data_IF_698288844220
#
_entry.id   IF_698288844220
#
_cell.length_a   1.000
_cell.length_b   1.000
_cell.length_c   1.000
_cell.angle_alpha   90.00
_cell.angle_beta   90.00
_cell.angle_gamma   90.00
#
_symmetry.space_group_name_H-M   'P 1'
#
loop_
_entity.id
_entity.type
_entity.pdbx_description
1 polymer ?
#
# COMPACT_ATOMS: atom_id res chain seq x y z
N UNK A 1 4.97 -22.47 3.79
CA UNK A 1 5.18 -20.96 4.01
C UNK A 1 5.86 -20.65 2.82
N UNK A 2 6.09 -22.29 2.15
CA UNK A 2 6.31 -21.65 0.71
C UNK A 2 6.01 -20.87 -0.21
N UNK A 3 4.49 -20.96 0.18
CA UNK A 3 3.49 -20.46 -0.35
C UNK A 3 4.01 -18.98 -0.27
N UNK A 4 4.19 -18.74 0.94
CA UNK A 4 4.61 -17.04 1.28
C UNK A 4 5.52 -16.29 0.55
N UNK A 5 6.47 -17.26 0.43
CA UNK A 5 7.76 -17.11 -0.31
C UNK A 5 7.50 -16.58 -1.17
N UNK A 6 7.03 -17.52 -2.23
CA UNK A 6 6.36 -17.09 -3.43
C UNK A 6 5.75 -16.07 -3.90
N UNK A 7 4.76 -15.82 -2.54
CA UNK A 7 3.78 -14.66 -2.90
C UNK A 7 4.73 -13.50 -2.89
N UNK A 8 5.44 -13.49 -2.04
CA UNK A 8 6.50 -12.55 -2.28
C UNK A 8 7.33 -12.18 -2.72
N UNK A 9 7.47 -13.26 -3.79
CA UNK A 9 7.97 -13.77 -4.98
C UNK A 9 7.60 -12.45 -6.20
N UNK A 10 5.96 -13.05 -6.00
CA UNK A 10 4.73 -12.54 -6.89
C UNK A 10 5.20 -11.24 -6.28
N UNK A 11 5.05 -10.87 -5.38
CA UNK A 11 4.74 -9.13 -5.01
C UNK A 11 6.31 -8.08 -5.57
N UNK A 12 7.57 -8.89 -5.30
CA UNK A 12 8.55 -8.16 -5.87
C UNK A 12 8.79 -7.74 -7.47
N UNK A 13 8.09 -8.93 -8.36
CA UNK A 13 7.95 -9.00 -9.60
C UNK A 13 7.43 -7.42 -10.13
N UNK A 14 7.86 -6.47 -10.42
CA UNK A 14 7.26 -4.94 -10.69
C UNK A 14 8.26 -4.60 -11.67
N UNK A 15 7.74 -3.80 -12.85
CA UNK A 15 8.83 -3.75 -13.80
C UNK A 15 9.34 -2.19 -13.29
N UNK A 16 8.72 -1.42 -12.87
CA UNK A 16 8.98 -0.25 -12.41
C UNK A 16 10.42 -0.03 -11.40
N UNK A 17 11.12 0.47 -11.36
CA UNK A 17 12.84 0.19 -10.88
C UNK A 17 12.08 0.99 -9.02
N UNK A 18 11.81 2.12 -9.13
CA UNK A 18 11.44 2.83 -7.91
C UNK A 18 10.15 1.95 -7.17
N UNK A 19 9.14 1.81 -7.22
CA UNK A 19 8.53 0.77 -7.15
C UNK A 19 8.89 -0.84 -6.28
N UNK A 20 9.97 -1.47 -7.27
CA UNK A 20 10.63 -2.72 -7.04
C UNK A 20 11.66 -2.25 -5.72
N UNK A 21 12.31 -1.22 -5.37
CA UNK A 21 12.94 -0.66 -4.28
C UNK A 21 12.12 -0.39 -2.95
N UNK A 22 10.90 -0.10 -3.17
CA UNK A 22 9.78 0.42 -2.26
C UNK A 22 9.25 -0.84 -1.92
N UNK A 23 8.98 -1.91 -2.57
CA UNK A 23 8.88 -3.16 -2.16
C UNK A 23 9.46 -3.48 -1.47
N UNK A 24 10.71 -3.56 -1.39
CA UNK A 24 12.01 -4.89 -1.04
C UNK A 24 11.98 -4.07 0.14
N UNK A 25 12.06 -2.55 0.54
CA UNK A 25 12.45 -2.05 1.93
C UNK A 25 10.66 -2.58 2.67
N UNK A 26 9.12 -2.95 2.62
CA UNK A 26 8.51 -2.98 2.93
C UNK A 26 8.43 -4.55 2.96
N UNK A 27 9.15 -5.56 2.34
CA UNK A 27 9.36 -6.77 2.90
C UNK A 27 10.38 -6.76 4.08
N UNK A 28 11.66 -6.33 3.40
CA UNK A 28 12.32 -6.38 4.58
C UNK A 28 12.15 -5.73 6.13
N UNK A 29 11.18 -4.82 6.08
CA UNK A 29 10.71 -3.79 7.48
C UNK A 29 9.51 -5.32 7.81
N UNK A 30 8.98 -5.81 7.42
CA UNK A 30 8.10 -6.88 7.52
C UNK A 30 9.00 -8.21 8.38
N UNK A 31 9.33 -8.43 7.70
CA UNK A 31 10.28 -9.64 8.39
C UNK A 31 11.25 -9.21 9.54
N UNK A 32 11.99 -7.68 9.78
CA UNK A 32 12.02 -7.84 10.90
C UNK A 32 11.31 -7.37 11.84
N UNK A 33 9.90 -7.11 11.55
CA UNK A 33 9.09 -7.38 12.70
C UNK A 33 8.22 -8.37 12.80
N UNK A 34 8.76 -9.33 12.17
CA UNK A 34 8.08 -11.26 12.95
C UNK A 34 6.87 -11.27 11.62
N UNK A 35 6.27 -10.26 10.54
CA UNK A 35 4.84 -10.28 9.92
C UNK A 35 4.50 -12.22 9.11
N UNK A 36 6.04 -12.60 8.69
CA UNK A 36 6.00 -13.75 7.98
C UNK A 36 5.41 -14.99 8.94
N UNK A 37 6.34 -14.89 10.26
CA UNK A 37 5.45 -16.25 11.25
C UNK A 37 4.47 -15.96 12.28
N UNK A 38 3.73 -14.44 11.89
CA UNK A 38 2.61 -14.03 12.38
C UNK A 38 1.37 -14.58 11.42
N UNK A 39 1.46 -14.37 9.93
CA UNK A 39 0.59 -14.49 9.23
C UNK A 39 0.85 -16.06 9.11
N UNK A 40 1.67 -16.81 9.11
CA UNK A 40 2.30 -18.75 9.39
C UNK A 40 1.06 -19.06 10.25
N UNK A 41 1.38 -18.28 11.67
CA UNK A 41 0.65 -19.18 12.50
C UNK A 41 -0.55 -18.98 12.67
N UNK A 42 -1.65 -17.43 11.71
CA UNK A 42 -2.70 -17.16 11.46
C UNK A 42 -3.19 -18.29 10.44
N UNK A 43 -2.66 -18.48 9.64
CA UNK A 43 -3.41 -19.79 8.25
C UNK A 43 -3.03 -20.81 9.19
N UNK A 44 -2.36 -21.33 10.05
CA UNK A 44 -2.54 -22.85 10.36
C UNK A 44 -3.70 -22.57 11.32
N UNK A 45 -3.67 -21.39 12.17
CA UNK A 45 -4.89 -21.73 12.84
C UNK A 45 -5.97 -21.68 12.87
N UNK A 46 -6.20 -20.80 11.36
CA UNK A 46 -7.23 -20.85 10.78
C UNK A 46 -8.00 -22.01 9.80
N UNK A 47 -6.93 -22.53 9.74
CA UNK A 47 -7.15 -24.36 8.90
C UNK A 47 -7.76 -24.92 10.15
N UNK A 48 -6.86 -24.80 10.93
CA UNK A 48 -7.36 -25.64 12.36
C UNK A 48 -8.75 -25.36 13.23
N UNK A 49 -9.17 -24.67 12.75
CA UNK A 49 -10.50 -23.84 13.11
C UNK A 49 -11.32 -24.19 12.25
N UNK A 50 -11.35 -24.57 11.11
CA UNK A 50 -12.63 -24.54 10.23
C UNK A 50 -13.08 -25.92 9.98
N UNK A 51 -14.07 -25.96 10.78
CA UNK A 51 -14.99 -27.33 10.53
C UNK A 51 -15.34 -27.41 9.04
N UNK A 52 -14.75 -29.03 8.67
CA UNK A 52 -15.17 -29.36 7.26
C UNK A 52 -16.51 -28.71 6.82
N UNK A 53 -16.61 -28.06 6.36
CA UNK A 53 -18.07 -27.58 5.29
C UNK A 53 -17.94 -28.62 3.94
N UNK A 54 -18.87 -29.06 3.91
CA UNK A 54 -18.67 -30.19 2.70
C UNK A 54 -19.31 -29.17 1.41
N UNK A 55 -18.15 -29.18 0.28
CA UNK A 55 -18.24 -28.49 -1.09
C UNK A 55 -19.23 -28.32 -1.46
N UNK A 56 -19.40 -26.88 -1.67
CA UNK A 56 -20.11 -25.99 -2.78
C UNK A 56 -19.64 -25.46 -3.70
N UNK A 57 -19.12 -26.63 -4.42
CA UNK A 57 -18.78 -25.62 -6.08
C UNK A 57 -20.40 -24.98 -6.40
N UNK A 58 -20.30 -23.66 -6.87
CA UNK A 58 -20.56 -23.02 -7.27
C UNK A 58 -19.74 -21.36 -7.49
N UNK A 59 -19.45 -21.47 -8.98
CA UNK A 59 -20.34 -20.70 -10.08
C UNK A 59 -20.16 -19.48 -10.05
N UNK A 60 -19.14 -18.90 -11.07
CA UNK A 60 -19.54 -17.75 -11.83
C UNK A 60 -19.33 -16.18 -10.73
N UNK A 61 -18.11 -15.34 -10.83
CA UNK A 61 -18.24 -13.82 -11.04
C UNK A 61 -19.15 -13.45 -9.98
N UNK A 62 -19.19 -12.41 -9.54
CA UNK A 62 -19.07 -10.91 -9.19
C UNK A 62 -18.08 -10.10 -8.60
N UNK A 63 -17.26 -9.68 -9.59
CA UNK A 63 -16.04 -8.36 -9.50
C UNK A 63 -16.95 -7.16 -8.20
N UNK A 64 -17.02 -7.33 -7.78
CA UNK A 64 -17.52 -6.25 -6.11
C UNK A 64 -16.48 -4.96 -6.59
N UNK A 65 -17.40 -3.77 -6.85
CA UNK A 65 -16.80 -2.87 -7.25
C UNK A 65 -16.37 -1.72 -6.07
N UNK A 66 -15.99 -2.39 -4.81
CA UNK A 66 -15.91 -1.75 -3.35
C UNK A 66 -14.02 -0.82 -3.55
N UNK A 67 -13.65 -0.55 -4.77
CA UNK A 67 -12.77 0.33 -4.98
C UNK A 67 -13.51 1.51 -5.05
N UNK A 68 -14.08 2.17 -4.22
CA UNK A 68 -14.37 4.05 -4.24
C UNK A 68 -13.06 4.15 -3.20
N UNK A 69 -12.19 4.43 -4.03
CA UNK A 69 -10.93 5.27 -3.55
C UNK A 69 -11.52 6.56 -3.18
N UNK A 70 -11.73 6.95 -2.22
CA UNK A 70 -11.70 8.49 -1.79
C UNK A 70 -10.75 8.91 -3.14
N UNK A 71 -11.23 9.30 -3.82
CA UNK A 71 -10.59 10.64 -4.83
C UNK A 71 -9.44 11.61 -3.79
N UNK A 72 -8.35 11.42 -4.01
CA UNK A 72 -7.30 12.55 -4.28
C UNK A 72 -7.89 13.86 -4.03
N UNK A 73 -8.46 14.27 -3.04
CA UNK A 73 -8.69 15.68 -2.22
C UNK A 73 -7.36 16.42 -2.12
N UNK A 74 -6.39 16.48 -3.27
CA UNK A 74 -5.26 17.30 -3.64
C UNK A 74 -6.23 18.51 -3.94
N UNK A 75 -6.39 19.79 -2.68
CA UNK A 75 -7.11 20.71 -3.09
C UNK A 75 -5.46 21.79 -3.54
N UNK A 76 -4.96 21.55 -4.72
CA UNK A 76 -3.83 21.86 -5.14
C UNK A 76 -4.71 23.40 -5.40
N UNK A 77 -4.24 24.48 -4.75
CA UNK A 77 -4.25 25.99 -4.64
C UNK A 77 -3.13 26.87 -5.61
N UNK A 78 -3.13 27.14 -6.67
CA UNK A 78 -1.62 27.47 -7.72
C UNK A 78 -2.42 29.10 -7.17
N UNK A 79 -2.11 29.80 -6.51
CA UNK A 79 -1.78 31.30 -6.55
C UNK A 79 -0.92 31.73 -6.26
N UNK A 80 0.35 31.87 -7.00
CA UNK A 80 1.74 33.09 -7.02
C UNK A 80 0.97 34.06 -7.80
N UNK A 81 0.53 34.96 -6.55
CA UNK A 81 0.74 36.23 -6.44
C UNK A 81 2.23 36.97 -6.41
N UNK A 82 2.47 37.82 -7.04
CA UNK A 82 3.67 38.46 -7.03
C UNK A 82 4.14 39.11 -6.11
N UNK A 83 4.98 39.02 -5.54
CA UNK A 83 6.04 40.12 -4.97
C UNK A 83 5.77 41.67 -4.85
N UNK A 84 5.06 41.95 -4.73
CA UNK A 84 4.33 43.47 -4.43
C UNK A 84 6.10 44.02 -4.11
N UNK A 85 6.76 44.99 -4.96
CA UNK A 85 7.45 45.36 -5.03
C UNK A 85 7.04 46.44 -4.27
N UNK A 86 7.76 47.65 -3.20
CA UNK A 86 7.27 48.56 -2.38
C UNK A 86 8.48 48.83 -2.10
N UNK A 87 9.55 49.42 -2.73
CA UNK A 87 10.07 50.62 -3.04
C UNK A 87 9.74 51.77 -1.53
N UNK A 88 10.99 52.03 -1.47
CA UNK A 88 11.67 53.07 -0.81
C UNK A 88 10.40 54.24 0.10
N UNK A 89 11.33 54.11 1.46
CA UNK A 89 11.32 55.57 1.78
C UNK A 89 12.31 55.63 2.86
N UNK A 90 13.31 56.42 2.23
CA UNK A 90 14.90 56.80 3.41
C UNK A 90 14.50 57.58 4.21
N UNK A 91 15.37 57.95 5.82
CA UNK A 91 15.49 58.20 6.11
C UNK A 91 16.01 58.56 7.70
N UNK A 92 17.03 58.68 8.21
CA UNK A 92 17.73 59.47 8.18
C UNK A 92 19.00 59.44 9.74
N UNK A 93 20.19 59.51 9.46
CA UNK A 93 21.40 60.02 10.29
C UNK A 93 21.26 59.10 11.79
#
# INVERSE_FOLDING_TARGET
MEDLHDATLQYLRCTDPTEVKARQRRVLEGDAQGQMEEVAAGIIAANTSSPLAPYTSLGAETVDQRITSPLLSNSFKPSGGPPANQNEDETEQ
#
